data_IF_495818303009
#
_entry.id   IF_495818303009
#
_cell.length_a   1.000
_cell.length_b   1.000
_cell.length_c   1.000
_cell.angle_alpha   90.00
_cell.angle_beta   90.00
_cell.angle_gamma   90.00
#
_symmetry.space_group_name_H-M   'P 1'
#
loop_
_entity.id
_entity.type
_entity.pdbx_description
1 polymer ?
#
# COMPACT_ATOMS: atom_id res chain seq x y z
N UNK A 1 2.92 -10.41 -5.04
CA UNK A 1 2.31 -11.23 -4.47
C UNK A 1 0.75 -11.27 -5.38
N UNK A 2 -0.34 -12.62 -4.47
CA UNK A 2 -1.10 -12.72 -5.67
C UNK A 2 -2.62 -12.63 -4.45
N UNK A 3 -3.34 -11.80 -4.56
CA UNK A 3 -4.39 -11.40 -3.83
C UNK A 3 -5.56 -10.84 -4.35
N UNK A 4 -6.70 -11.71 -3.70
CA UNK A 4 -7.91 -11.05 -3.59
C UNK A 4 -9.14 -10.23 -2.21
N UNK A 5 -9.63 -9.24 -2.82
CA UNK A 5 -10.00 -8.64 -1.32
C UNK A 5 -11.47 -8.78 -1.88
N UNK A 6 -12.21 -8.71 -0.61
CA UNK A 6 -14.18 -8.61 -0.99
C UNK A 6 -14.54 -7.26 -0.67
N UNK A 7 -13.88 -5.96 -1.03
CA UNK A 7 -14.28 -5.28 -1.23
C UNK A 7 -15.66 -4.68 0.06
N UNK A 8 -15.61 -4.98 0.76
CA UNK A 8 -16.22 -4.89 2.04
C UNK A 8 -15.99 -3.45 2.52
N UNK A 9 -17.69 -1.98 2.47
CA UNK A 9 -17.36 -0.92 3.14
C UNK A 9 -17.00 -0.94 5.06
N UNK A 10 -16.12 -0.29 5.18
CA UNK A 10 -15.59 -0.73 6.81
C UNK A 10 -14.36 -1.53 6.72
N UNK A 11 -13.74 -2.26 5.55
CA UNK A 11 -12.86 -3.21 5.62
C UNK A 11 -11.40 -1.85 5.05
N UNK A 12 -10.64 -1.69 5.78
CA UNK A 12 -8.83 -1.29 4.96
C UNK A 12 -8.24 -2.62 5.22
N UNK A 13 -8.09 -3.21 3.66
CA UNK A 13 -6.76 -4.57 3.65
C UNK A 13 -5.49 -3.74 3.37
N UNK A 14 -4.37 -3.36 3.67
CA UNK A 14 -2.80 -3.29 2.96
C UNK A 14 -2.35 -4.63 3.22
N UNK A 15 -1.57 -4.04 1.71
CA UNK A 15 0.12 -4.49 1.91
C UNK A 15 0.96 -3.90 1.57
N UNK A 16 2.15 -3.77 3.02
CA UNK A 16 2.98 -2.37 3.09
C UNK A 16 4.36 -3.33 3.51
N UNK A 17 5.24 -2.66 3.39
CA UNK A 17 6.51 -2.44 4.59
C UNK A 17 6.90 -1.44 4.89
N UNK A 18 7.53 -1.97 6.34
CA UNK A 18 7.74 -0.98 7.21
C UNK A 18 9.65 -1.33 7.67
N UNK A 19 9.94 -0.39 7.36
CA UNK A 19 11.61 -0.10 7.92
C UNK A 19 11.84 -0.45 9.51
N UNK A 20 12.95 -1.75 9.31
CA UNK A 20 13.13 -2.17 10.37
C UNK A 20 13.25 -1.02 12.14
N UNK A 21 14.68 -0.15 11.42
CA UNK A 21 15.13 0.52 12.49
C UNK A 21 14.63 2.25 12.35
N UNK A 22 14.57 2.80 13.97
CA UNK A 22 13.56 3.97 13.96
C UNK A 22 12.08 4.07 14.03
N UNK A 23 11.86 5.09 14.50
CA UNK A 23 10.24 5.52 14.76
C UNK A 23 9.45 5.96 13.31
N UNK A 24 7.96 5.90 13.44
CA UNK A 24 7.40 6.46 11.91
C UNK A 24 7.35 7.64 12.17
N UNK A 25 7.56 8.34 11.30
CA UNK A 25 7.15 7.94 9.63
C UNK A 25 9.17 8.21 9.51
N UNK A 26 10.04 8.14 10.01
CA UNK A 26 11.44 7.94 9.82
C UNK A 26 12.21 7.13 9.69
N UNK A 27 11.33 5.92 10.21
CA UNK A 27 11.78 4.63 9.45
C UNK A 27 11.53 4.28 7.99
N UNK A 28 10.81 4.72 7.42
CA UNK A 28 10.23 4.48 5.46
C UNK A 28 8.94 3.51 5.78
N UNK A 29 7.61 4.02 5.13
CA UNK A 29 6.84 3.16 5.08
C UNK A 29 6.52 2.73 3.13
N UNK A 30 6.32 1.76 3.23
CA UNK A 30 5.81 1.32 1.55
C UNK A 30 4.76 0.68 1.28
N UNK A 31 3.51 0.88 1.06
CA UNK A 31 2.40 0.58 0.82
C UNK A 31 1.89 -0.10 -0.83
N UNK A 32 2.46 -1.35 -0.98
CA UNK A 32 2.03 -1.56 -1.83
C UNK A 32 0.95 -2.47 -2.63
N UNK A 33 0.01 -2.06 -1.66
CA UNK A 33 -1.23 -1.81 -1.86
C UNK A 33 -2.50 -1.46 -0.40
N UNK A 34 -3.18 -0.48 -0.76
CA UNK A 34 -4.12 -0.12 -0.12
C UNK A 34 -5.89 -0.41 -0.91
N UNK A 35 -6.61 -0.73 -0.07
CA UNK A 35 -8.00 -0.17 -0.65
C UNK A 35 -8.55 0.26 0.29
N UNK A 36 -9.90 1.45 -0.01
CA UNK A 36 -9.93 2.26 1.48
C UNK A 36 -11.38 2.02 0.87
N UNK A 37 -12.29 0.88 2.25
CA UNK A 37 -13.59 0.85 2.41
C UNK A 37 -14.13 2.11 2.76
N UNK A 38 -14.00 3.00 3.15
CA UNK A 38 -14.73 4.60 3.24
C UNK A 38 -15.37 4.83 1.80
N UNK A 39 -14.76 4.57 0.58
CA UNK A 39 -14.64 4.96 -0.91
C UNK A 39 -15.04 3.23 -1.55
N UNK A 40 -16.26 2.51 -0.68
CA UNK A 40 -16.80 1.00 -1.56
C UNK A 40 -16.90 1.05 -2.73
N UNK A 41 -17.31 2.36 -3.63
CA UNK A 41 -17.97 2.40 -4.92
C UNK A 41 -16.82 2.19 -5.36
N UNK A 42 -15.13 2.69 -5.40
CA UNK A 42 -14.01 2.66 -6.40
C UNK A 42 -13.65 0.93 -5.97
N UNK A 43 -12.92 0.49 -6.93
CA UNK A 43 -12.41 -0.33 -7.16
C UNK A 43 -10.68 -0.07 -7.70
N UNK A 44 -10.65 1.42 -6.99
CA UNK A 44 -9.45 1.29 -6.59
C UNK A 44 -8.52 1.05 -5.54
N UNK A 45 -7.08 0.69 -5.88
CA UNK A 45 -6.00 1.06 -4.94
C UNK A 45 -5.08 1.54 -5.02
N UNK A 46 -4.70 2.19 -3.67
CA UNK A 46 -3.64 3.23 -3.76
C UNK A 46 -1.96 2.37 -3.35
N UNK A 47 -0.87 3.22 -3.62
CA UNK A 47 0.47 2.57 -3.49
C UNK A 47 0.49 4.08 -3.19
N UNK A 48 1.68 3.63 -1.73
CA UNK A 48 2.35 4.78 -1.05
C UNK A 48 3.48 4.83 -0.30
N UNK A 49 4.71 5.89 -0.59
CA UNK A 49 5.52 5.92 0.06
C UNK A 49 5.26 7.07 1.26
N UNK A 50 5.29 6.51 2.16
CA UNK A 50 5.84 7.25 3.46
C UNK A 50 7.26 7.41 3.98
N UNK A 51 7.52 8.62 4.63
CA UNK A 51 8.67 8.88 4.69
C UNK A 51 8.79 10.02 6.04
N UNK A 52 9.69 11.03 6.48
CA UNK A 52 9.88 12.17 7.26
C UNK A 52 9.32 13.25 6.84
N UNK A 53 9.61 13.12 5.46
CA UNK A 53 9.14 14.22 4.56
C UNK A 53 7.93 14.61 4.19
N UNK A 54 7.49 13.44 3.77
CA UNK A 54 6.05 13.01 3.22
C UNK A 54 5.41 12.18 4.14
N UNK A 55 4.35 12.29 4.44
CA UNK A 55 3.71 11.37 5.22
C UNK A 55 2.17 11.73 5.65
N UNK A 56 1.26 11.32 6.08
CA UNK A 56 -0.62 11.50 6.24
C UNK A 56 -1.23 10.68 5.03
N UNK A 57 -2.16 12.20 4.99
CA UNK A 57 -3.29 11.80 4.22
C UNK A 57 -2.53 12.40 2.57
N UNK A 58 -2.48 11.44 1.76
CA UNK A 58 -1.17 11.34 0.85
C UNK A 58 -1.90 11.67 -0.47
N UNK A 59 -3.61 11.40 -0.25
CA UNK A 59 -4.20 11.98 -1.51
C UNK A 59 -4.48 12.91 -2.40
N UNK A 60 -4.15 14.19 -0.81
CA UNK A 60 -4.60 15.28 -1.22
C UNK A 60 -2.74 16.01 -1.30
N UNK A 61 -1.46 15.27 -1.59
CA UNK A 61 -0.11 15.10 -1.22
C UNK A 61 0.25 15.79 -2.52
N UNK A 62 0.62 17.09 -2.14
CA UNK A 62 1.52 17.94 -3.56
C UNK A 62 2.61 17.14 -4.40
N UNK A 63 3.21 16.16 -3.15
CA UNK A 63 4.67 15.78 -3.90
C UNK A 63 4.42 14.35 -4.33
N UNK A 64 3.69 13.93 -5.22
CA UNK A 64 4.15 12.96 -5.68
C UNK A 64 4.33 11.23 -5.36
N UNK A 65 4.09 10.92 -3.82
CA UNK A 65 4.89 9.90 -3.23
C UNK A 65 3.40 8.99 -3.37
N UNK A 66 2.46 9.25 -4.32
CA UNK A 66 1.64 8.20 -4.29
C UNK A 66 1.14 7.50 -5.78
N UNK A 67 0.45 6.57 -5.84
CA UNK A 67 -0.05 5.96 -7.45
C UNK A 67 -1.41 5.71 -6.78
N UNK A 68 -2.31 5.60 -7.26
CA UNK A 68 -3.66 4.72 -7.77
C UNK A 68 -3.57 4.63 -9.53
N UNK A 69 -4.61 3.25 -9.19
CA UNK A 69 -4.84 1.88 -9.82
C UNK A 69 -6.30 1.65 -9.39
N UNK A 70 -7.20 1.94 -10.78
CA UNK A 70 -8.74 1.26 -11.10
C UNK A 70 -8.49 0.19 -11.26
N UNK A 71 -8.79 -1.55 -10.93
CA UNK A 71 -8.96 -2.49 -11.48
C UNK A 71 -10.15 -3.40 -11.18
N UNK A 72 -10.72 -3.06 -12.40
CA UNK A 72 -12.24 -3.39 -12.22
C UNK A 72 -12.54 -4.82 -12.37
N UNK A 73 -12.16 -5.90 -11.58
CA UNK A 73 -12.08 -7.04 -11.14
C UNK A 73 -11.57 -7.33 -9.72
N UNK A 74 -11.17 -5.85 -9.10
CA UNK A 74 -10.04 -6.11 -7.41
C UNK A 74 -10.68 -7.08 -6.60
N UNK A 75 -12.43 -6.71 -6.50
CA UNK A 75 -12.94 -7.96 -5.66
C UNK A 75 -13.23 -9.31 -5.27
N UNK A 76 -13.50 -9.65 -6.98
CA UNK A 76 -13.62 -10.84 -7.77
C UNK A 76 -12.28 -11.69 -7.87
N UNK A 77 -11.40 -11.11 -8.34
CA UNK A 77 -10.15 -11.94 -8.97
C UNK A 77 -9.14 -11.68 -8.22
N UNK A 78 -8.47 -12.74 -8.35
CA UNK A 78 -6.48 -12.55 -7.55
C UNK A 78 -6.43 -11.08 -8.48
N UNK A 79 -5.24 -10.57 -7.85
CA UNK A 79 -4.49 -9.26 -8.85
C UNK A 79 -3.01 -10.08 -7.99
N UNK A 80 -2.37 -9.58 -9.12
CA UNK A 80 -0.36 -9.24 -8.75
C UNK A 80 -0.05 -7.92 -8.21
N UNK A 81 -0.03 -7.95 -7.22
CA UNK A 81 0.61 -6.94 -6.23
C UNK A 81 2.08 -7.08 -6.48
N UNK A 82 2.80 -5.72 -6.47
CA UNK A 82 3.99 -6.17 -7.23
C UNK A 82 5.13 -4.98 -6.94
N UNK A 83 6.71 -5.18 -6.14
CA UNK A 83 7.31 -4.24 -5.66
C UNK A 83 9.08 -4.59 -6.35
N UNK A 84 9.17 -3.57 -6.85
CA UNK A 84 10.87 -3.68 -7.09
C UNK A 84 11.46 -2.71 -6.59
N UNK A 85 12.11 -3.14 -5.49
CA UNK A 85 13.06 -1.96 -4.64
C UNK A 85 14.40 -2.40 -4.84
N UNK A 86 14.86 -1.18 -5.71
CA UNK A 86 16.26 -0.93 -5.72
C UNK A 86 16.66 0.46 -5.02
N UNK A 87 18.27 0.27 -4.91
CA UNK A 87 18.85 1.37 -4.16
C UNK A 87 18.30 3.25 -4.18
N UNK A 88 18.44 3.44 -5.50
CA UNK A 88 17.55 4.22 -6.37
C UNK A 88 16.12 4.70 -6.45
N UNK A 89 15.59 3.86 -6.80
CA UNK A 89 13.60 3.53 -7.02
C UNK A 89 13.77 2.66 -6.59
N UNK A 90 12.18 2.53 -6.62
CA UNK A 90 11.25 2.06 -5.50
C UNK A 90 9.43 1.87 -6.84
N UNK A 91 9.70 0.74 -7.27
CA UNK A 91 8.90 1.00 -8.54
C UNK A 91 7.44 -0.29 -8.46
N UNK A 92 6.18 0.61 -8.38
CA UNK A 92 5.20 -0.63 -8.19
C UNK A 92 4.60 -0.58 -9.14
N UNK A 93 3.87 -2.16 -9.03
CA UNK A 93 2.63 -2.52 -10.21
C UNK A 93 1.33 -3.03 -9.78
N UNK A 94 0.83 -3.44 -10.42
CA UNK A 94 -0.16 -4.47 -10.42
C UNK A 94 -0.86 -4.92 -11.73
N UNK A 95 -0.75 -6.41 -11.85
CA UNK A 95 -0.83 -7.24 -13.02
C UNK A 95 0.13 -6.71 -14.05
N UNK A 96 1.26 -6.73 -13.88
CA UNK A 96 3.17 -6.51 -14.78
C UNK A 96 2.39 -5.54 -15.54
N UNK A 97 1.59 -4.24 -14.46
CA UNK A 97 1.79 -2.98 -15.48
C UNK A 97 2.41 -2.02 -14.38
N UNK A 98 3.03 -0.87 -14.52
CA UNK A 98 4.09 -0.29 -13.45
C UNK A 98 2.73 0.85 -12.84
N UNK A 99 2.80 0.72 -11.98
CA UNK A 99 1.37 1.87 -11.46
C UNK A 99 2.07 3.17 -10.88
N UNK A 100 3.14 3.23 -10.60
CA UNK A 100 3.80 4.33 -9.58
C UNK A 100 5.67 3.60 -9.26
N UNK A 101 6.39 5.01 -9.38
CA UNK A 101 7.59 5.06 -9.32
C UNK A 101 8.23 6.13 -8.43
N UNK A 102 8.63 5.52 -7.43
CA UNK A 102 9.50 7.08 -6.32
C UNK A 102 11.09 6.56 -6.63
N UNK A 103 11.40 8.26 -7.29
CA UNK A 103 12.56 7.45 -7.93
C UNK A 103 13.56 8.45 -6.73
N UNK A 104 14.92 8.36 -6.38
CA UNK A 104 16.04 9.10 -5.42
C UNK A 104 16.21 10.22 -6.07
N UNK A 105 16.57 11.26 -5.67
CA UNK A 105 16.87 12.45 -6.14
C UNK A 105 18.27 12.61 -5.49
N UNK A 106 19.59 13.07 -6.54
CA UNK A 106 20.50 13.74 -5.58
C UNK A 106 20.22 14.69 -4.51
N UNK A 107 19.17 15.52 -4.17
CA UNK A 107 19.13 15.99 -3.11
C UNK A 107 18.33 15.26 -1.55
N UNK A 108 17.96 13.85 -2.35
CA UNK A 108 17.52 13.87 -0.98
C UNK A 108 18.34 13.15 0.41
N UNK A 109 17.95 13.67 1.58
CA UNK A 109 18.32 12.82 2.72
C UNK A 109 17.58 11.78 3.27
N UNK A 110 17.86 11.43 4.49
CA UNK A 110 17.19 10.12 4.65
C UNK A 110 15.74 10.37 5.31
N UNK A 111 15.36 11.69 5.37
CA UNK A 111 14.23 12.05 5.84
C UNK A 111 13.27 12.16 4.33
N UNK A 112 13.66 11.92 3.10
CA UNK A 112 13.06 11.28 1.88
C UNK A 112 13.11 9.91 1.02
N UNK A 113 14.96 9.82 1.51
CA UNK A 113 14.78 8.14 1.22
C UNK A 113 15.56 7.48 2.07
N UNK A 114 14.43 6.85 3.18
CA UNK A 114 15.48 5.99 4.32
C UNK A 114 14.83 4.64 4.26
N UNK A 115 15.03 4.52 2.79
CA UNK A 115 14.81 2.55 2.57
C UNK A 115 16.55 2.22 2.05
N UNK A 116 17.43 2.45 2.51
CA UNK A 116 18.72 1.46 2.46
C UNK A 116 18.74 0.99 3.26
N UNK A 117 17.28 0.72 4.11
CA UNK A 117 17.56 -0.31 5.77
C UNK A 117 16.56 -1.80 5.23
N UNK A 118 16.74 -2.62 5.94
CA UNK A 118 15.92 -3.94 6.13
C UNK A 118 14.17 -3.53 6.28
N UNK A 119 13.92 -3.52 5.62
CA UNK A 119 12.32 -3.71 5.67
C UNK A 119 11.16 -5.23 6.14
N UNK A 120 9.78 -5.26 6.90
CA UNK A 120 9.26 -6.16 7.32
C UNK A 120 8.05 -6.12 6.46
N UNK A 121 7.64 -7.11 5.76
CA UNK A 121 6.44 -7.18 5.32
C UNK A 121 4.91 -7.16 6.10
N UNK A 122 4.21 -6.43 5.83
CA UNK A 122 3.22 -6.48 6.85
C UNK A 122 1.69 -6.61 6.04
N UNK A 123 0.79 -7.37 6.22
CA UNK A 123 -0.33 -8.22 5.45
C UNK A 123 -1.48 -8.21 6.39
N UNK A 124 -2.52 -7.34 6.63
CA UNK A 124 -3.82 -7.10 7.39
C UNK A 124 -4.64 -6.83 6.04
N UNK A 125 -5.97 -6.92 7.00
CA UNK A 125 -7.58 -5.99 6.97
C UNK A 125 -7.66 -5.30 8.39
N UNK A 126 -7.30 -4.11 8.55
CA UNK A 126 -8.21 -3.37 9.04
C UNK A 126 -9.71 -3.05 9.29
N UNK A 127 -9.98 -2.99 10.25
CA UNK A 127 -11.33 -2.86 10.70
C UNK A 127 -12.02 -1.70 11.00
N UNK A 128 -12.62 -0.40 10.44
CA UNK A 128 -12.86 1.10 10.67
C UNK A 128 -11.55 1.50 9.95
N UNK A 129 -11.50 3.10 11.46
CA UNK A 129 -10.54 4.00 11.18
C UNK A 129 -10.93 4.42 9.95
N UNK A 130 -9.81 5.72 9.68
CA UNK A 130 -10.26 6.91 8.99
C UNK A 130 -9.91 6.23 7.08
N UNK A 131 -9.57 5.02 6.68
CA UNK A 131 -9.32 4.64 5.51
C UNK A 131 -11.04 4.02 5.43
N UNK A 132 -10.97 2.74 6.15
CA UNK A 132 -11.84 1.77 6.59
C UNK A 132 -13.71 2.66 5.90
N UNK A 133 -13.20 3.71 7.15
CA UNK A 133 -14.52 4.40 7.47
C UNK A 133 -15.91 3.78 8.48
N UNK A 134 -17.33 4.06 8.11
CA UNK A 134 -18.14 3.21 9.04
C UNK A 134 -18.42 2.09 9.16
N UNK A 135 -18.25 1.05 10.09
CA UNK A 135 -18.33 -0.17 10.30
C UNK A 135 -19.86 -1.19 10.69
N UNK A 136 -20.52 -1.76 9.56
CA UNK A 136 -21.98 -2.47 10.07
C UNK A 136 -20.91 -3.89 10.25
N UNK A 137 -21.64 -4.16 11.97
CA UNK A 137 -20.88 -5.32 12.80
C UNK A 137 -21.66 -6.74 11.93
N UNK A 138 -22.31 -6.73 11.55
CA UNK A 138 -23.05 -7.76 10.23
C UNK A 138 -21.83 -7.84 9.66
N UNK A 139 -20.90 -7.36 8.42
CA UNK A 139 -20.22 -7.39 7.61
C UNK A 139 -18.70 -8.15 8.26
N UNK A 140 -18.61 -7.59 8.96
CA UNK A 140 -17.02 -7.84 10.06
C UNK A 140 -16.70 -9.79 9.46
N UNK A 141 -17.10 -10.04 9.67
CA UNK A 141 -17.18 -11.85 9.34
C UNK A 141 -16.80 -12.26 7.85
N UNK A 142 -17.28 -11.13 7.02
CA UNK A 142 -17.13 -10.99 5.28
C UNK A 142 -15.87 -10.48 5.25
N UNK A 143 -15.55 -9.35 6.08
CA UNK A 143 -13.94 -8.89 5.60
C UNK A 143 -13.09 -9.61 5.52
N UNK A 144 -12.94 -10.76 4.44
CA UNK A 144 -11.18 -11.14 3.54
C UNK A 144 -10.44 -10.88 3.14
N UNK A 145 -9.29 -10.90 3.50
CA UNK A 145 -8.48 -10.90 2.17
C UNK A 145 -7.50 -12.16 2.03
N UNK A 146 -7.53 -12.40 0.38
CA UNK A 146 -7.05 -14.11 0.41
C UNK A 146 -6.02 -14.02 0.04
N UNK A 147 -4.87 -14.71 0.30
CA UNK A 147 -3.26 -14.26 0.02
C UNK A 147 -3.08 -15.80 -0.97
N UNK A 148 -2.86 -15.80 -1.68
CA UNK A 148 -2.37 -17.22 -2.66
C UNK A 148 -0.84 -17.32 -2.69
N UNK A 149 0.14 -16.24 -2.81
CA UNK A 149 1.20 -16.76 -2.79
C UNK A 149 2.05 -15.47 -2.36
N UNK A 150 3.19 -15.39 -1.18
CA UNK A 150 4.38 -13.87 -1.53
C UNK A 150 5.52 -15.10 -2.03
N UNK A 151 6.19 -13.84 -2.58
CA UNK A 151 7.47 -14.37 -3.07
C UNK A 151 8.40 -12.92 -3.02
N UNK A 152 9.36 -13.41 -2.38
CA UNK A 152 10.41 -12.15 -2.04
C UNK A 152 11.34 -13.04 -3.31
N UNK A 153 12.47 -11.83 -3.97
CA UNK A 153 13.82 -11.92 -5.07
C UNK A 153 14.77 -11.42 -4.26
N UNK A 154 15.92 -11.68 -3.91
CA UNK A 154 17.18 -11.30 -3.71
C UNK A 154 18.04 -11.83 -4.73
#
# INVERSE_FOLDING_TARGET
MCIRDRCIKGAWPAIWILGKEGDWPDRGELDIMEWYGRYSDEVTVTQVVHTKAYHGDVRNSPYGQSGSQKIDQLCNDYNRFQLLWKETEIIFGVNDQITFTYTKKSSFTLNEWPFGQQGFLIINVAVGGNLGGPVNTQDISSMKMYVDYVRVYQ
#
